data_IF_270527222836
#
_entry.id   IF_270527222836
#
_cell.length_a   1.000
_cell.length_b   1.000
_cell.length_c   1.000
_cell.angle_alpha   90.00
_cell.angle_beta   90.00
_cell.angle_gamma   90.00
#
_symmetry.space_group_name_H-M   'P 1'
#
loop_
_entity.id
_entity.type
_entity.pdbx_description
1 polymer ?
#
# COMPACT_ATOMS: atom_id res chain seq x y z
N UNK A 1 38.95 15.89 54.19
CA UNK A 1 37.98 15.32 55.00
C UNK A 1 37.27 15.04 56.15
N UNK A 2 36.54 14.72 56.62
CA UNK A 2 36.07 14.89 57.86
C UNK A 2 36.54 14.11 58.83
N UNK A 3 37.41 14.06 59.65
CA UNK A 3 37.77 12.78 60.43
C UNK A 3 36.46 13.08 61.71
N UNK A 4 36.53 11.24 62.11
CA UNK A 4 35.59 11.08 63.46
C UNK A 4 36.60 11.73 64.76
N UNK A 5 36.25 13.00 65.29
CA UNK A 5 36.64 13.44 66.35
C UNK A 5 37.09 12.15 67.34
N UNK A 6 36.31 10.96 67.44
CA UNK A 6 36.59 10.06 69.10
C UNK A 6 37.36 8.78 69.11
N UNK A 7 37.86 8.61 67.37
CA UNK A 7 38.40 7.64 67.38
C UNK A 7 39.87 8.05 66.33
N UNK A 8 39.91 9.23 65.53
CA UNK A 8 41.21 9.42 64.52
C UNK A 8 41.54 8.26 63.50
N UNK A 9 40.75 7.76 63.38
CA UNK A 9 40.72 6.38 62.02
C UNK A 9 39.97 7.32 60.86
N UNK A 10 40.48 7.40 59.90
CA UNK A 10 39.75 7.71 58.46
C UNK A 10 38.85 6.93 58.08
N UNK A 11 37.71 7.41 57.54
CA UNK A 11 36.46 6.81 57.48
C UNK A 11 36.97 6.17 56.03
N UNK A 12 36.85 4.96 55.89
CA UNK A 12 37.28 4.35 54.80
C UNK A 12 36.37 4.37 53.86
N UNK A 13 36.15 5.27 52.97
CA UNK A 13 35.29 5.41 51.78
C UNK A 13 35.27 3.70 51.32
N UNK A 14 33.79 3.09 51.62
CA UNK A 14 33.58 2.00 50.78
C UNK A 14 34.36 2.45 49.38
N UNK A 15 35.30 1.94 49.01
CA UNK A 15 35.37 1.52 47.11
C UNK A 15 34.55 0.56 46.87
N UNK A 16 33.83 0.78 46.17
CA UNK A 16 32.51 -0.42 45.56
C UNK A 16 33.82 -1.06 44.66
N UNK A 17 33.45 -2.37 45.05
CA UNK A 17 34.58 -3.57 44.56
C UNK A 17 34.05 -3.57 42.78
N UNK A 18 35.11 -4.02 42.04
CA UNK A 18 34.53 -4.39 40.29
C UNK A 18 33.37 -4.98 40.22
N UNK A 19 32.35 -4.42 39.70
CA UNK A 19 31.03 -4.66 39.25
C UNK A 19 31.09 -5.80 38.84
N UNK A 20 30.30 -7.34 39.14
CA UNK A 20 30.74 -7.98 38.37
C UNK A 20 29.96 -8.20 37.00
N UNK A 21 30.30 -9.19 36.03
CA UNK A 21 29.54 -9.31 34.39
C UNK A 21 28.25 -9.45 34.60
N UNK A 22 27.75 -10.39 35.73
CA UNK A 22 26.22 -11.05 36.50
C UNK A 22 25.88 -9.37 36.78
N UNK A 23 26.00 -8.62 37.36
CA UNK A 23 25.65 -7.19 37.69
C UNK A 23 25.53 -6.47 36.60
N UNK A 24 25.51 -6.69 35.82
CA UNK A 24 25.76 -5.37 34.88
C UNK A 24 24.77 -6.24 33.74
N UNK A 25 24.95 -7.26 33.35
CA UNK A 25 23.69 -8.21 32.61
C UNK A 25 22.10 -7.95 33.48
N UNK A 26 22.08 -7.86 34.84
CA UNK A 26 21.12 -7.80 35.34
C UNK A 26 20.43 -6.35 35.41
N UNK A 27 21.32 -5.42 35.30
CA UNK A 27 21.32 -3.93 35.19
C UNK A 27 20.41 -3.54 33.87
N UNK A 28 21.50 -4.33 32.91
CA UNK A 28 20.57 -4.45 31.32
C UNK A 28 19.39 -4.64 31.22
N UNK A 29 18.77 -5.84 32.02
CA UNK A 29 17.69 -6.20 32.34
C UNK A 29 16.70 -5.64 32.95
N UNK A 30 16.89 -5.18 33.67
CA UNK A 30 16.27 -3.94 34.39
C UNK A 30 15.81 -2.75 33.77
N UNK A 31 16.67 -1.98 33.02
CA UNK A 31 16.42 -1.20 31.96
C UNK A 31 15.78 -1.33 30.63
N UNK A 32 15.81 -2.56 30.38
CA UNK A 32 15.09 -2.88 29.11
C UNK A 32 13.46 -3.05 29.86
N UNK A 33 13.68 -3.67 30.91
CA UNK A 33 12.02 -4.11 31.27
C UNK A 33 11.34 -2.43 31.64
N UNK A 34 12.09 -1.14 32.49
CA UNK A 34 11.76 -0.24 32.81
C UNK A 34 11.08 0.76 31.65
N UNK A 35 12.27 0.42 30.36
CA UNK A 35 11.64 1.29 29.10
C UNK A 35 10.90 0.26 28.76
N UNK A 36 10.49 -0.86 28.11
CA UNK A 36 9.59 -1.35 27.47
C UNK A 36 7.88 -1.03 28.53
N UNK A 37 7.77 -0.75 30.11
CA UNK A 37 6.80 -0.29 30.76
C UNK A 37 6.76 1.28 30.40
N UNK A 38 7.84 2.19 30.44
CA UNK A 38 7.30 3.29 29.81
C UNK A 38 6.29 3.23 28.52
N UNK A 39 7.30 2.80 27.33
CA UNK A 39 6.85 2.57 26.10
C UNK A 39 5.41 2.87 26.52
N UNK A 40 5.26 1.31 27.03
CA UNK A 40 3.67 1.12 26.79
C UNK A 40 2.48 2.20 27.87
N UNK A 41 3.19 2.97 29.24
CA UNK A 41 2.46 3.92 29.78
C UNK A 41 2.28 5.25 28.62
N UNK A 42 3.44 5.56 28.30
CA UNK A 42 3.11 6.71 26.91
C UNK A 42 2.41 6.42 25.97
N UNK A 43 2.23 5.60 25.48
CA UNK A 43 1.56 4.82 24.50
C UNK A 43 -0.38 4.81 25.06
N UNK A 44 -1.06 4.59 26.25
CA UNK A 44 -1.73 4.95 26.93
C UNK A 44 -2.26 6.33 27.14
N UNK A 45 -0.97 6.80 27.71
CA UNK A 45 -1.26 8.69 27.40
C UNK A 45 -1.53 9.39 26.00
N UNK A 46 -1.07 8.60 25.32
CA UNK A 46 -1.06 9.05 23.97
C UNK A 46 -2.50 9.01 23.39
N UNK A 47 -3.14 7.58 23.45
CA UNK A 47 -4.31 7.41 23.08
C UNK A 47 -5.74 8.14 23.85
N UNK A 48 -5.35 8.44 25.09
CA UNK A 48 -5.96 9.12 25.99
C UNK A 48 -6.39 10.82 25.64
N UNK A 49 -5.14 10.93 24.70
CA UNK A 49 -4.84 12.66 24.17
C UNK A 49 -5.47 12.22 23.08
N UNK A 50 -5.61 11.46 21.91
CA UNK A 50 -6.32 11.44 20.97
C UNK A 50 -7.57 11.21 21.23
N UNK A 51 -8.23 10.86 22.19
CA UNK A 51 -9.06 10.28 22.60
C UNK A 51 -10.17 12.14 23.15
N UNK A 52 -9.03 12.98 22.97
CA UNK A 52 -9.89 14.14 23.17
C UNK A 52 -9.87 14.82 22.69
N UNK A 53 -9.21 15.25 21.14
CA UNK A 53 -9.64 15.60 20.09
C UNK A 53 -10.55 15.69 19.32
N UNK A 54 -11.28 16.76 18.95
CA UNK A 54 -12.89 16.76 17.61
C UNK A 54 -13.15 15.81 17.02
N UNK A 55 -11.86 15.26 16.65
CA UNK A 55 -12.21 14.20 15.16
C UNK A 55 -12.58 12.80 16.47
N UNK A 56 -12.12 12.81 17.08
CA UNK A 56 -12.67 11.88 17.87
C UNK A 56 -13.67 11.06 18.18
N UNK A 57 -14.85 12.19 18.09
CA UNK A 57 -15.95 12.56 18.33
C UNK A 57 -17.03 11.74 17.30
N UNK A 58 -16.45 12.47 16.28
CA UNK A 58 -17.26 11.95 14.96
C UNK A 58 -17.47 9.99 14.89
N UNK A 59 -18.85 9.74 14.44
CA UNK A 59 -18.96 8.16 14.40
C UNK A 59 -18.08 7.19 13.27
N UNK A 60 -17.55 6.09 13.36
CA UNK A 60 -16.81 5.39 12.71
C UNK A 60 -17.11 5.96 10.90
N UNK A 61 -18.44 6.34 10.72
CA UNK A 61 -18.84 5.82 9.20
C UNK A 61 -18.77 6.96 8.98
N UNK A 62 -18.57 8.23 9.64
CA UNK A 62 -18.31 9.64 9.19
C UNK A 62 -16.40 9.85 8.88
N UNK A 63 -16.02 9.02 9.62
CA UNK A 63 -14.63 8.49 9.50
C UNK A 63 -14.03 7.71 8.43
N UNK A 64 -14.90 7.22 8.22
CA UNK A 64 -15.05 5.98 6.93
C UNK A 64 -15.20 6.58 5.82
N UNK A 65 -15.91 7.74 5.43
CA UNK A 65 -16.45 8.84 4.52
C UNK A 65 -15.27 9.40 4.35
N UNK A 66 -14.77 10.27 5.24
CA UNK A 66 -13.41 11.07 5.45
C UNK A 66 -12.53 10.91 4.32
N UNK A 67 -12.11 9.19 4.96
CA UNK A 67 -11.01 8.21 4.50
C UNK A 67 -11.19 8.00 3.49
N UNK A 68 -12.30 8.11 2.67
CA UNK A 68 -12.81 7.23 1.49
C UNK A 68 -12.66 8.63 0.58
N UNK A 69 -12.94 9.84 1.59
CA UNK A 69 -13.06 11.13 0.22
C UNK A 69 -11.39 11.40 0.21
N UNK A 70 -10.70 11.09 1.22
CA UNK A 70 -9.40 11.43 1.36
C UNK A 70 -8.23 10.31 0.43
N UNK A 71 -8.40 9.01 0.28
CA UNK A 71 -7.87 8.02 -0.34
C UNK A 71 -8.05 8.03 -2.00
N UNK A 72 -9.12 8.82 -2.12
CA UNK A 72 -9.35 9.53 -3.70
C UNK A 72 -8.98 10.69 -4.04
N UNK A 73 -8.74 11.48 -3.24
CA UNK A 73 -8.83 13.17 -3.85
C UNK A 73 -7.11 13.41 -3.87
N UNK A 74 -6.12 12.34 -2.91
CA UNK A 74 -5.14 12.78 -3.26
C UNK A 74 -4.34 11.19 -2.59
N UNK A 75 -3.18 11.43 -2.81
CA UNK A 75 -1.87 9.90 -2.70
C UNK A 75 -2.08 9.29 -1.64
N UNK A 76 -2.92 9.68 -0.50
CA UNK A 76 -3.20 9.14 0.86
C UNK A 76 -3.53 7.69 0.91
N UNK A 77 -2.51 6.94 1.07
CA UNK A 77 -3.40 5.03 1.15
C UNK A 77 -3.64 5.01 2.76
N UNK A 78 -4.61 4.03 2.88
CA UNK A 78 -5.48 3.43 4.09
C UNK A 78 -3.92 3.00 4.81
N UNK A 79 -3.08 2.74 4.31
CA UNK A 79 -2.04 2.38 5.10
C UNK A 79 -1.12 3.47 5.97
N UNK A 80 -1.38 4.32 5.49
CA UNK A 80 -1.22 6.24 5.82
C UNK A 80 -2.26 6.29 6.76
N UNK A 81 -3.01 6.13 6.41
CA UNK A 81 -4.43 6.42 8.08
C UNK A 81 -3.84 5.76 8.96
N UNK A 82 -3.72 4.37 8.94
CA UNK A 82 -3.24 4.07 9.70
C UNK A 82 -2.33 3.79 10.76
N UNK A 83 -1.15 4.40 10.15
CA UNK A 83 0.03 5.56 10.82
C UNK A 83 -0.37 6.38 12.17
N UNK A 84 -1.51 6.98 12.15
CA UNK A 84 -1.57 8.19 12.33
C UNK A 84 -1.96 8.16 13.90
N UNK A 85 -3.03 7.14 14.43
CA UNK A 85 -3.39 6.41 15.46
C UNK A 85 -4.33 4.90 15.63
N UNK A 86 -4.07 4.45 16.93
CA UNK A 86 -4.50 3.05 16.80
C UNK A 86 -5.70 2.72 16.40
N UNK A 87 -6.73 4.09 16.63
CA UNK A 87 -8.51 3.66 16.44
C UNK A 87 -8.15 3.86 15.20
N UNK A 88 -7.42 4.78 14.19
CA UNK A 88 -7.92 4.71 12.71
C UNK A 88 -7.18 3.46 12.11
N UNK A 89 -5.70 3.18 12.67
CA UNK A 89 -5.54 2.13 12.17
C UNK A 89 -6.16 0.73 11.92
N UNK A 90 -7.49 0.85 13.32
CA UNK A 90 -8.12 -0.54 13.36
C UNK A 90 -9.27 0.00 12.73
N UNK A 91 -10.25 1.12 12.24
CA UNK A 91 -10.56 1.62 11.44
C UNK A 91 -10.45 1.32 10.01
N UNK A 92 -9.12 1.74 9.50
CA UNK A 92 -8.67 1.63 7.90
C UNK A 92 -8.51 -0.17 7.61
N UNK A 93 -8.17 -0.79 8.75
CA UNK A 93 -7.55 -2.06 8.23
C UNK A 93 -8.94 -2.84 8.19
N UNK A 94 -10.00 -2.58 9.12
CA UNK A 94 -11.12 -3.64 9.07
C UNK A 94 -12.17 -2.95 7.91
N UNK A 95 -12.24 -1.83 7.34
CA UNK A 95 -13.17 -1.61 6.13
C UNK A 95 -12.44 -1.93 4.84
N UNK A 96 -12.91 -2.73 4.11
CA UNK A 96 -12.87 -3.41 2.64
C UNK A 96 -12.76 -2.18 1.56
N UNK A 97 -13.56 -0.95 1.87
CA UNK A 97 -14.20 -0.30 0.84
C UNK A 97 -12.53 0.85 0.68
N UNK A 98 -12.13 0.84 1.81
CA UNK A 98 -10.58 1.82 1.33
C UNK A 98 -9.73 1.29 0.99
N UNK A 99 -9.40 -0.10 0.60
CA UNK A 99 -8.94 -0.61 -0.35
C UNK A 99 -9.21 -1.44 -1.65
N UNK A 100 -10.31 -0.90 -1.93
CA UNK A 100 -11.14 -1.12 -3.39
C UNK A 100 -10.21 -0.15 -4.13
N UNK A 101 -9.70 0.35 -4.03
CA UNK A 101 -9.06 1.40 -4.93
C UNK A 101 -7.88 0.95 -4.91
N UNK A 102 -7.23 0.80 -6.26
CA UNK A 102 -5.64 0.39 -6.25
C UNK A 102 -5.25 1.58 -7.46
N UNK A 103 -4.29 2.73 -7.29
CA UNK A 103 -3.78 3.39 -8.04
C UNK A 103 -2.06 3.52 -7.88
N UNK A 104 -1.58 2.62 -8.84
CA UNK A 104 -0.49 2.07 -8.66
C UNK A 104 0.93 3.00 -10.07
N UNK A 105 1.86 3.79 -9.28
CA UNK A 105 2.47 4.03 -10.69
C UNK A 105 3.25 2.66 -10.58
N UNK A 106 3.85 2.51 -12.13
CA UNK A 106 4.73 1.63 -12.47
C UNK A 106 5.87 2.00 -12.78
N UNK A 107 7.26 1.57 -12.02
CA UNK A 107 9.15 2.14 -12.79
C UNK A 107 9.79 1.50 -13.09
N UNK A 108 11.03 1.97 -13.20
CA UNK A 108 11.95 0.45 -13.12
C UNK A 108 12.47 0.13 -11.93
N UNK A 109 12.13 1.32 -10.71
CA UNK A 109 12.83 1.04 -9.75
C UNK A 109 11.53 0.03 -8.75
N UNK A 110 10.98 -0.61 -9.50
CA UNK A 110 10.03 -1.43 -8.66
C UNK A 110 10.53 -1.67 -7.55
N UNK A 111 9.95 -1.78 -6.25
CA UNK A 111 10.18 -2.74 -4.65
C UNK A 111 9.92 -4.23 -5.08
N UNK A 112 11.19 -5.10 -4.71
CA UNK A 112 10.84 -6.37 -5.01
C UNK A 112 9.77 -7.22 -4.02
N UNK A 113 9.36 -6.10 -2.76
CA UNK A 113 8.30 -6.52 -1.62
C UNK A 113 6.73 -6.55 -2.84
N UNK A 114 6.72 -4.81 -3.53
CA UNK A 114 5.81 -4.70 -4.62
C UNK A 114 4.48 -5.34 -4.46
N UNK A 115 4.92 -6.76 -5.53
CA UNK A 115 3.98 -7.66 -5.62
C UNK A 115 3.25 -8.23 -4.22
N UNK A 116 4.10 -8.41 -3.17
CA UNK A 116 3.61 -9.35 -2.16
C UNK A 116 2.64 -8.33 -1.54
N UNK A 117 2.56 -6.71 -1.05
CA UNK A 117 1.88 -5.85 -0.59
C UNK A 117 0.93 -5.85 -1.10
N UNK A 118 1.06 -5.83 -3.04
CA UNK A 118 -0.48 -5.50 -3.57
C UNK A 118 -1.12 -6.99 -3.38
N UNK A 119 -0.34 -7.77 -3.14
CA UNK A 119 -1.30 -9.43 -2.73
C UNK A 119 -2.27 -9.34 -1.61
N UNK A 120 -1.39 -8.84 -0.25
CA UNK A 120 -1.85 -8.14 0.89
C UNK A 120 -3.15 -7.02 0.85
N UNK A 121 -3.03 -6.16 0.08
CA UNK A 121 -4.07 -5.13 -0.13
C UNK A 121 -4.96 -5.61 -0.90
N UNK A 122 -5.16 -6.63 -1.99
CA UNK A 122 -6.18 -7.43 -2.59
C UNK A 122 -6.84 -8.20 -1.75
N UNK A 123 -6.39 -8.98 -0.31
CA UNK A 123 -7.25 -9.87 0.66
C UNK A 123 -7.78 -9.07 1.46
N UNK A 124 -7.57 -7.39 1.99
CA UNK A 124 -7.96 -6.29 2.55
C UNK A 124 -8.75 -5.69 1.71
N UNK A 125 -9.25 -6.18 0.12
CA UNK A 125 -10.29 -5.22 -0.35
C UNK A 125 -11.66 -6.32 -0.14
N UNK A 126 -11.43 -7.40 0.36
CA UNK A 126 -12.20 -8.61 0.01
C UNK A 126 -13.13 -8.67 -0.43
N UNK A 127 -14.54 -8.99 -0.80
CA UNK A 127 -15.14 -9.22 -2.15
C UNK A 127 -15.45 -8.06 -2.94
N UNK A 128 -15.18 -6.61 -2.47
CA UNK A 128 -15.86 -5.54 -3.36
C UNK A 128 -15.59 -5.23 -4.73
N UNK A 129 -15.98 -4.48 -5.36
CA UNK A 129 -15.62 -4.13 -6.56
C UNK A 129 -13.91 -3.50 -6.73
N UNK A 130 -12.93 -4.14 -7.03
CA UNK A 130 -11.79 -3.71 -7.41
C UNK A 130 -11.50 -2.23 -8.63
N UNK A 131 -11.27 -0.92 -7.96
CA UNK A 131 -11.16 -0.36 -9.09
C UNK A 131 -9.67 0.15 -9.17
N UNK A 132 -9.11 -0.38 -10.35
CA UNK A 132 -7.12 -0.47 -10.55
C UNK A 132 -7.12 0.49 -11.86
N UNK A 133 -6.25 1.07 -11.80
CA UNK A 133 -5.54 2.28 -12.29
C UNK A 133 -4.15 1.93 -12.25
N UNK A 134 -3.33 1.61 -13.50
CA UNK A 134 -2.15 1.74 -13.31
C UNK A 134 -1.20 2.64 -14.27
N UNK A 135 -0.40 3.11 -14.32
CA UNK A 135 0.44 4.00 -15.16
C UNK A 135 2.12 4.16 -14.56
N UNK A 136 2.61 3.64 -16.00
CA UNK A 136 3.67 3.54 -15.95
C UNK A 136 4.59 4.83 -15.78
N UNK A 137 5.42 5.16 -15.53
CA UNK A 137 6.14 6.30 -15.36
C UNK A 137 7.19 6.41 -16.92
N UNK A 138 7.54 5.46 -17.47
CA UNK A 138 8.25 5.29 -19.18
C UNK A 138 7.73 4.10 -19.48
N UNK A 139 7.64 4.36 -20.79
CA UNK A 139 7.03 3.16 -21.75
C UNK A 139 8.04 2.23 -22.80
N UNK A 140 9.25 1.55 -21.49
CA UNK A 140 10.67 0.89 -21.81
C UNK A 140 9.69 -0.61 -21.69
N UNK A 141 10.73 -1.52 -21.89
CA UNK A 141 10.58 -2.74 -21.62
C UNK A 141 10.99 -3.38 -19.80
N UNK A 142 12.07 -2.51 -19.58
CA UNK A 142 11.84 -3.24 -17.86
C UNK A 142 10.45 -2.92 -17.17
N UNK A 143 9.75 -0.96 -17.99
CA UNK A 143 8.58 -1.25 -16.70
C UNK A 143 7.40 -2.28 -17.88
N UNK A 144 7.86 -2.20 -18.64
CA UNK A 144 6.12 -3.46 -19.41
C UNK A 144 6.54 -4.71 -18.38
N UNK A 145 7.99 -5.41 -18.02
CA UNK A 145 8.23 -6.56 -17.06
C UNK A 145 7.67 -6.23 -15.85
N UNK A 146 7.63 -5.26 -15.43
CA UNK A 146 7.29 -5.01 -14.37
C UNK A 146 5.93 -4.30 -14.17
N UNK A 147 5.57 -3.82 -15.30
CA UNK A 147 3.57 -4.19 -15.13
C UNK A 147 3.14 -5.44 -15.51
N UNK A 148 3.84 -6.29 -16.39
CA UNK A 148 3.62 -7.58 -16.26
C UNK A 148 3.58 -8.41 -14.76
N UNK A 149 4.79 -7.97 -14.34
CA UNK A 149 4.83 -8.48 -12.71
C UNK A 149 3.37 -8.30 -11.50
N UNK A 150 3.22 -7.27 -11.98
CA UNK A 150 1.90 -6.39 -11.12
C UNK A 150 0.48 -6.89 -11.67
N UNK A 151 0.25 -7.16 -13.06
CA UNK A 151 -0.95 -7.34 -13.51
C UNK A 151 -0.67 -9.36 -12.76
N UNK A 152 0.11 -9.84 -13.09
CA UNK A 152 -0.01 -11.20 -12.73
C UNK A 152 -0.31 -11.47 -11.28
N UNK A 153 -0.32 -10.36 -10.54
CA UNK A 153 -0.90 -10.37 -9.07
C UNK A 153 -2.66 -9.79 -9.61
N UNK A 154 -2.97 -9.27 -9.93
CA UNK A 154 -4.07 -8.29 -10.14
C UNK A 154 -5.01 -9.10 -10.66
N UNK A 155 -4.57 -9.95 -11.60
CA UNK A 155 -5.83 -10.84 -12.44
C UNK A 155 -5.76 -12.42 -11.19
N UNK A 156 -5.45 -12.10 -10.36
CA UNK A 156 -5.63 -13.42 -9.39
C UNK A 156 -6.87 -12.50 -8.62
N UNK A 157 -7.47 -11.68 -8.58
CA UNK A 157 -8.53 -11.33 -8.48
C UNK A 157 -9.68 -10.87 -9.41
N UNK A 158 -9.09 -10.89 -10.63
CA UNK A 158 -10.02 -10.93 -11.94
C UNK A 158 -11.88 -10.89 -11.78
N UNK A 159 -11.94 -12.09 -11.03
CA UNK A 159 -13.62 -11.74 -11.00
C UNK A 159 -14.32 -10.93 -9.96
N UNK A 160 -13.37 -10.13 -9.36
CA UNK A 160 -13.67 -8.86 -8.58
C UNK A 160 -13.50 -7.46 -9.51
N UNK A 161 -13.13 -7.42 -10.48
CA UNK A 161 -12.54 -5.74 -11.53
C UNK A 161 -13.55 -5.46 -11.55
N UNK A 162 -13.95 -4.09 -11.04
CA UNK A 162 -15.65 -3.45 -11.47
C UNK A 162 -15.16 -2.32 -12.79
N UNK A 163 -13.38 -1.88 -12.15
CA UNK A 163 -13.21 -0.94 -13.72
C UNK A 163 -11.40 -1.05 -13.76
N UNK A 164 -10.99 -0.79 -14.71
CA UNK A 164 -8.90 -0.72 -15.15
C UNK A 164 -9.18 -0.15 -15.97
N UNK A 165 -8.00 0.76 -15.93
CA UNK A 165 -7.24 1.72 -16.75
C UNK A 165 -6.27 1.45 -16.42
N UNK A 166 -5.49 1.06 -17.96
CA UNK A 166 -3.92 0.83 -18.03
C UNK A 166 -3.24 0.97 -18.92
N UNK A 167 -1.74 0.72 -19.29
CA UNK A 167 -1.55 0.55 -20.70
C UNK A 167 -1.84 -0.93 -20.70
N UNK A 168 -2.12 -1.16 -21.84
CA UNK A 168 -1.33 -2.79 -22.03
C UNK A 168 -0.89 -3.52 -23.29
N UNK A 169 0.69 -3.65 -23.21
CA UNK A 169 1.71 -3.84 -23.61
C UNK A 169 1.24 -5.49 -24.28
N UNK A 170 1.66 -5.98 -25.60
CA UNK A 170 1.51 -6.96 -25.73
C UNK A 170 1.93 -8.50 -24.98
N UNK A 171 3.26 -7.73 -23.89
CA UNK A 171 3.04 -9.24 -22.99
C UNK A 171 2.49 -9.32 -22.08
N UNK A 172 0.63 -8.54 -21.75
CA UNK A 172 0.68 -8.45 -20.93
C UNK A 172 -0.95 -9.40 -21.69
N UNK A 173 -1.56 -9.26 -23.03
CA UNK A 173 -2.46 -10.05 -23.58
C UNK A 173 -3.00 -11.24 -23.16
N UNK A 174 -2.10 -12.48 -23.08
CA UNK A 174 -1.71 -13.32 -22.27
C UNK A 174 -2.74 -13.85 -20.95
N UNK A 175 -2.42 -13.08 -20.40
CA UNK A 175 -3.09 -12.71 -18.76
C UNK A 175 -4.45 -12.89 -18.62
N UNK A 176 -5.04 -11.80 -20.10
CA UNK A 176 -6.59 -11.43 -19.85
C UNK A 176 -7.37 -12.07 -20.21
N UNK A 177 -6.68 -12.96 -21.34
CA UNK A 177 -7.59 -13.93 -22.45
C UNK A 177 -8.50 -14.78 -21.88
N UNK A 178 -7.15 -15.57 -20.62
CA UNK A 178 -8.35 -16.80 -19.74
C UNK A 178 -8.84 -16.23 -18.92
N UNK A 179 -9.16 -15.17 -18.39
CA UNK A 179 -9.38 -14.52 -17.00
C UNK A 179 -11.54 -14.04 -18.04
N UNK A 180 -12.20 -13.84 -16.30
CA UNK A 180 -13.82 -13.78 -16.49
C UNK A 180 -13.93 -12.61 -15.70
N UNK A 181 -14.43 -11.83 -16.16
CA UNK A 181 -14.70 -10.46 -15.60
C UNK A 181 -16.02 -10.08 -15.62
N UNK A 182 -16.56 -11.08 -14.41
CA UNK A 182 -18.05 -10.54 -14.43
C UNK A 182 -18.68 -9.44 -13.88
N UNK A 183 -18.25 -8.66 -12.70
CA UNK A 183 -18.67 -7.41 -12.43
C UNK A 183 -17.74 -6.22 -13.30
N UNK A 184 -16.99 -6.34 -14.19
CA UNK A 184 -16.23 -5.26 -14.57
C UNK A 184 -17.04 -4.39 -15.73
N UNK A 185 -16.90 -3.06 -15.41
CA UNK A 185 -18.01 -2.15 -15.41
C UNK A 185 -18.05 -0.83 -16.32
N UNK A 186 -16.03 -0.56 -16.61
CA UNK A 186 -15.61 -0.38 -17.44
C UNK A 186 -14.02 -0.47 -17.42
N UNK A 187 -13.49 -0.44 -18.76
CA UNK A 187 -12.03 -0.51 -19.22
C UNK A 187 -11.71 0.31 -20.07
N UNK A 188 -10.73 0.85 -19.46
CA UNK A 188 -9.64 1.61 -20.63
C UNK A 188 -8.09 1.02 -21.11
N UNK A 189 -8.38 0.37 -21.81
CA UNK A 189 -6.40 -0.19 -21.99
C UNK A 189 -6.18 0.94 -23.09
N UNK A 190 -5.08 1.24 -23.23
CA UNK A 190 -4.37 1.90 -24.10
C UNK A 190 -2.76 1.08 -24.41
N UNK A 191 -2.65 1.42 -25.71
CA UNK A 191 -1.31 0.77 -26.61
C UNK A 191 -0.31 1.54 -25.82
N UNK A 192 0.93 0.56 -25.96
CA UNK A 192 2.16 1.80 -25.56
C UNK A 192 2.44 2.35 -27.14
N UNK A 193 2.85 3.62 -26.72
CA UNK A 193 3.66 4.62 -27.55
C UNK A 193 4.35 3.55 -28.59
N UNK A 194 4.14 4.41 -29.85
CA UNK A 194 5.27 3.94 -31.15
C UNK A 194 4.38 2.27 -31.54
N UNK A 195 3.70 1.62 -30.70
CA UNK A 195 2.78 0.80 -31.10
C UNK A 195 1.74 1.93 -32.17
N UNK A 196 1.99 1.18 -33.65
CA UNK A 196 0.97 1.50 -34.72
C UNK A 196 -0.74 0.93 -34.36
N UNK A 197 -1.46 2.04 -33.81
CA UNK A 197 -3.14 1.18 -33.52
C UNK A 197 -3.41 0.78 -34.77
N UNK A 198 -3.45 -0.57 -35.28
CA UNK A 198 -4.07 -1.77 -35.71
C UNK A 198 -5.20 -1.65 -35.98
N UNK A 199 -5.85 -0.68 -34.63
CA UNK A 199 -7.28 -0.47 -35.11
C UNK A 199 -7.58 0.90 -36.62
N UNK A 200 -6.89 0.50 -37.54
CA UNK A 200 -7.11 1.30 -38.91
C UNK A 200 -8.54 0.53 -39.72
N UNK A 201 -8.69 -0.94 -38.86
CA UNK A 201 -10.23 -1.11 -39.84
C UNK A 201 -10.78 -1.63 -38.60
N UNK A 202 -12.31 -1.52 -38.28
CA UNK A 202 -13.00 -2.04 -37.53
C UNK A 202 -13.30 -3.51 -37.76
N UNK A 203 -13.21 -4.61 -36.89
CA UNK A 203 -13.47 -5.83 -37.68
C UNK A 203 -14.56 -5.71 -38.72
N UNK A 204 -14.58 -6.08 -40.03
CA UNK A 204 -15.79 -5.90 -41.06
C UNK A 204 -17.19 -7.00 -40.41
N UNK A 205 -18.02 -6.74 -39.97
CA UNK A 205 -18.93 -6.69 -39.24
C UNK A 205 -19.60 -7.24 -40.29
N UNK A 206 -19.44 -6.88 -41.65
CA UNK A 206 -20.69 -6.89 -42.81
C UNK A 206 -19.98 -7.29 -44.37
N UNK A 207 -19.76 -8.68 -44.22
CA UNK A 207 -19.04 -9.27 -45.67
C UNK A 207 -19.79 -8.88 -46.68
N UNK A 208 -19.81 -8.15 -47.62
CA UNK A 208 -20.00 -7.95 -48.75
C UNK A 208 -21.14 -6.92 -49.38
N UNK A 209 -20.25 -6.06 -50.24
CA UNK A 209 -20.79 -5.28 -51.07
C UNK A 209 -19.88 -4.85 -52.13
N UNK A 210 -19.36 -5.78 -53.35
CA UNK A 210 -18.74 -6.07 -54.24
C UNK A 210 -19.12 -4.71 -54.87
N UNK A 211 -18.64 -3.37 -54.69
CA UNK A 211 -18.66 -2.36 -55.92
C UNK A 211 -17.39 -2.20 -57.09
N UNK A 212 -18.28 -2.65 -58.11
CA UNK A 212 -17.39 -3.23 -59.53
C UNK A 212 -16.27 -2.12 -60.15
N UNK A 213 -15.43 -2.35 -60.46
CA UNK A 213 -14.52 -1.49 -61.67
C UNK A 213 -15.62 -0.50 -61.99
N UNK A 214 -14.96 0.78 -62.36
CA UNK A 214 -15.60 1.44 -63.65
C UNK A 214 -14.38 2.21 -63.56
N UNK A 215 -13.41 1.84 -64.49
CA UNK A 215 -12.06 2.77 -65.31
C UNK A 215 -13.46 3.81 -66.18
N UNK A 216 -12.52 5.05 -65.96
CA UNK A 216 -13.01 5.83 -67.12
C UNK A 216 -11.55 6.85 -66.84
N UNK A 217 -10.11 6.92 -68.05
CA UNK A 217 -9.83 8.17 -68.51
C UNK A 217 -9.84 9.07 -68.56
N UNK A 218 -8.37 9.44 -67.64
CA UNK A 218 -7.52 10.67 -68.65
C UNK A 218 -6.26 10.29 -68.46
#
# INVERSE_FOLDING_TARGET
MPVCEDCGEYRRRAVEGPQTVTELFEEMDQVEALMKRLAVHRSSLRRRINSLVPISRLPPEILIEIFSLVCQSSSTTPVFLGSICADWRSLAWNTPLLWSRITLEVSDALPKSRPDLLSEWLLRSNNLPLHIKLFPTEEDDSVFLNLRTIMEVLVTRSAYWGSIECILPPQCHDLLSMRHFPILRSVLLRPPKGTISTFSQPPNIYPGRNYGDSEHNF
#
